data_IF_741772105469
#
_entry.id   IF_741772105469
#
_cell.length_a   1.000
_cell.length_b   1.000
_cell.length_c   1.000
_cell.angle_alpha   90.00
_cell.angle_beta   90.00
_cell.angle_gamma   90.00
#
_symmetry.space_group_name_H-M   'P 1'
#
loop_
_entity.id
_entity.type
_entity.pdbx_description
1 polymer ?
#
# COMPACT_ATOMS: atom_id res chain seq x y z
N UNK A 1 27.64 -46.40 8.34
CA UNK A 1 26.98 -46.51 9.14
C UNK A 1 26.77 -45.34 10.33
N UNK A 2 25.55 -44.69 10.51
CA UNK A 2 25.61 -43.74 11.76
C UNK A 2 25.19 -42.40 10.62
N UNK A 3 23.94 -42.07 11.23
CA UNK A 3 22.68 -41.48 12.00
C UNK A 3 22.10 -40.01 11.96
N UNK A 4 20.75 -40.55 11.77
CA UNK A 4 19.46 -40.17 11.40
C UNK A 4 19.79 -39.01 12.74
N UNK A 5 19.22 -37.52 12.45
CA UNK A 5 18.53 -36.67 13.90
C UNK A 5 18.01 -35.50 13.39
N UNK A 6 16.93 -35.60 13.13
CA UNK A 6 15.80 -33.99 12.89
C UNK A 6 15.53 -33.84 13.85
N UNK A 7 15.48 -32.22 14.26
CA UNK A 7 14.88 -31.33 15.08
C UNK A 7 13.88 -29.99 14.56
N UNK A 8 12.42 -30.23 14.42
CA UNK A 8 11.46 -29.19 14.09
C UNK A 8 11.42 -28.48 15.46
N UNK A 9 11.68 -27.06 15.53
CA UNK A 9 10.99 -26.20 16.42
C UNK A 9 9.87 -25.58 15.66
N UNK A 10 8.36 -26.06 16.15
CA UNK A 10 7.51 -24.98 16.13
C UNK A 10 7.16 -24.18 17.03
N UNK A 11 7.28 -22.52 16.94
CA UNK A 11 6.89 -21.77 17.59
C UNK A 11 5.45 -21.31 17.10
N UNK A 12 4.60 -21.74 18.35
CA UNK A 12 3.60 -21.28 18.31
C UNK A 12 3.11 -19.64 18.94
N UNK A 13 2.77 -18.75 18.66
CA UNK A 13 2.45 -17.70 18.68
C UNK A 13 0.98 -17.30 19.06
N UNK A 14 0.55 -17.26 20.24
CA UNK A 14 -1.15 -17.02 20.44
C UNK A 14 -1.31 -15.49 20.51
N UNK A 15 -2.43 -15.41 19.74
CA UNK A 15 -3.15 -13.94 19.33
C UNK A 15 -3.55 -13.91 20.65
N UNK A 16 -3.71 -12.48 21.83
CA UNK A 16 -3.96 -11.58 22.47
C UNK A 16 -5.52 -11.24 22.23
N UNK A 17 -6.74 -11.35 21.92
CA UNK A 17 -7.73 -10.62 21.73
C UNK A 17 -7.92 -9.86 22.79
N UNK A 18 -7.78 -8.48 23.46
CA UNK A 18 -8.28 -7.78 24.18
C UNK A 18 -9.80 -6.89 24.07
N UNK A 19 -11.21 -7.34 23.71
CA UNK A 19 -12.50 -6.40 23.50
C UNK A 19 -12.78 -6.33 24.72
N UNK A 20 -12.72 -5.08 25.32
CA UNK A 20 -13.01 -3.88 25.94
C UNK A 20 -14.80 -3.66 26.16
N UNK A 21 -15.60 -4.29 26.00
CA UNK A 21 -16.68 -3.51 25.78
C UNK A 21 -17.04 -3.52 27.40
N UNK A 22 -17.09 -2.10 27.64
CA UNK A 22 -17.94 -1.37 28.52
C UNK A 22 -19.14 0.01 28.34
N UNK A 23 -20.26 -0.78 27.90
CA UNK A 23 -21.27 -0.99 29.53
C UNK A 23 -21.42 0.27 30.01
N UNK A 24 -22.12 0.86 28.90
CA UNK A 24 -22.91 2.13 29.99
C UNK A 24 -24.45 1.91 29.98
N UNK A 25 -24.39 2.24 31.36
CA UNK A 25 -25.82 1.09 31.84
C UNK A 25 -27.32 1.97 31.45
N UNK A 26 -27.76 1.43 30.57
CA UNK A 26 -29.34 2.08 30.10
C UNK A 26 -30.65 1.36 31.24
N UNK A 27 -30.83 2.11 32.07
CA UNK A 27 -31.53 1.98 33.31
C UNK A 27 -32.69 3.44 32.85
N UNK A 28 -33.84 3.08 32.15
CA UNK A 28 -35.13 3.63 32.52
C UNK A 28 -36.12 3.57 32.77
N UNK A 29 -36.23 4.24 33.76
CA UNK A 29 -37.53 4.49 34.34
C UNK A 29 -38.40 5.72 35.00
N UNK A 30 -39.35 5.58 34.21
CA UNK A 30 -40.15 7.43 34.56
C UNK A 30 -39.97 7.69 35.82
N UNK A 31 -40.08 8.95 36.15
CA UNK A 31 -40.81 9.75 36.93
C UNK A 31 -39.93 11.48 37.33
N UNK A 32 -40.58 12.72 37.43
CA UNK A 32 -41.00 13.99 37.95
C UNK A 32 -39.39 14.43 38.47
N UNK A 33 -39.16 15.89 37.86
CA UNK A 33 -39.38 16.70 38.45
C UNK A 33 -38.77 17.98 37.90
N UNK A 34 -39.23 19.64 37.20
CA UNK A 34 -38.72 20.35 36.85
C UNK A 34 -37.89 21.83 37.44
N UNK A 35 -36.39 21.61 37.32
CA UNK A 35 -36.13 22.63 37.54
C UNK A 35 -34.99 23.63 36.49
N UNK A 36 -35.16 25.42 36.37
CA UNK A 36 -34.70 25.40 35.42
C UNK A 36 -32.73 25.90 35.14
N UNK A 37 -32.39 25.79 34.05
CA UNK A 37 -31.38 26.89 33.41
C UNK A 37 -29.86 26.65 34.21
N UNK A 38 -29.05 26.45 33.41
CA UNK A 38 -27.73 27.65 33.01
C UNK A 38 -27.22 27.15 31.83
N UNK A 39 -27.24 27.70 30.58
CA UNK A 39 -26.61 27.57 29.41
C UNK A 39 -24.84 27.85 29.86
N UNK A 40 -24.06 26.88 29.51
CA UNK A 40 -22.62 27.36 29.45
C UNK A 40 -21.82 26.56 28.15
N UNK A 41 -22.15 27.04 27.38
CA UNK A 41 -21.42 26.90 26.39
C UNK A 41 -19.63 27.04 26.52
N UNK A 42 -18.70 26.21 26.63
CA UNK A 42 -17.44 26.23 26.28
C UNK A 42 -16.51 25.19 25.59
N UNK A 43 -16.65 25.19 24.65
CA UNK A 43 -15.32 24.69 23.78
C UNK A 43 -15.47 23.12 23.05
N UNK A 44 -15.65 23.53 22.02
CA UNK A 44 -16.01 22.53 21.30
C UNK A 44 -14.24 22.26 20.96
N UNK A 45 -13.32 21.75 21.52
CA UNK A 45 -11.84 21.15 21.17
C UNK A 45 -12.05 21.08 19.59
N UNK A 46 -11.33 21.55 19.31
CA UNK A 46 -11.74 21.81 17.58
C UNK A 46 -11.25 19.95 17.63
N UNK A 47 -12.07 19.59 16.71
CA UNK A 47 -12.35 18.26 16.03
C UNK A 47 -11.04 18.68 15.22
N UNK A 48 -9.84 18.44 15.07
CA UNK A 48 -9.00 17.99 14.32
C UNK A 48 -9.20 17.52 13.17
N UNK A 49 -9.80 18.34 12.09
CA UNK A 49 -10.19 18.04 10.86
C UNK A 49 -9.60 16.18 10.80
N UNK A 50 -10.75 15.60 10.24
CA UNK A 50 -10.45 14.33 10.22
C UNK A 50 -9.62 14.77 8.82
N UNK A 51 -8.27 14.08 8.37
CA UNK A 51 -7.78 13.85 7.04
C UNK A 51 -8.16 12.95 6.38
N UNK A 52 -9.08 13.25 5.55
CA UNK A 52 -9.94 12.90 4.29
C UNK A 52 -8.63 11.68 3.76
N UNK A 53 -9.04 10.44 3.84
CA UNK A 53 -7.81 9.87 2.77
C UNK A 53 -8.67 9.19 1.90
N UNK A 54 -7.98 8.78 0.23
CA UNK A 54 -9.12 8.35 -0.76
C UNK A 54 -7.78 7.07 -1.20
N UNK A 55 -8.26 5.93 -1.90
CA UNK A 55 -7.85 5.09 -1.92
C UNK A 55 -6.74 5.61 -3.77
N UNK A 56 -5.50 5.33 -3.76
CA UNK A 56 -4.97 5.90 -4.95
C UNK A 56 -5.46 5.87 -6.15
N UNK A 57 -5.33 6.25 -7.68
CA UNK A 57 -5.49 6.18 -8.46
C UNK A 57 -5.01 5.17 -9.41
N UNK A 58 -5.84 3.83 -10.07
CA UNK A 58 -5.14 2.52 -10.27
C UNK A 58 -6.07 2.18 -12.02
N UNK A 59 -5.16 2.58 -12.67
CA UNK A 59 -5.85 2.13 -13.87
C UNK A 59 -6.68 0.68 -14.28
N UNK A 60 -7.45 0.73 -15.25
CA UNK A 60 -8.29 -0.88 -15.29
C UNK A 60 -7.18 -2.01 -15.45
N UNK A 61 -7.06 -2.82 -15.08
CA UNK A 61 -6.52 -3.97 -16.10
C UNK A 61 -5.02 -4.42 -15.03
N UNK A 62 -4.41 -3.23 -14.29
CA UNK A 62 -3.30 -3.21 -13.31
C UNK A 62 -3.96 -3.90 -12.08
N UNK A 63 -2.61 -4.43 -11.05
CA UNK A 63 -2.78 -5.03 -10.38
C UNK A 63 -2.28 -4.31 -8.98
N UNK A 64 -1.21 -4.02 -8.66
CA UNK A 64 -0.75 -3.39 -7.62
C UNK A 64 -0.15 -1.81 -8.11
N UNK A 65 0.33 -1.59 -6.77
CA UNK A 65 1.37 -1.29 -6.57
C UNK A 65 2.22 -1.35 -5.84
N UNK A 66 3.57 -0.95 -6.34
CA UNK A 66 4.98 -1.25 -5.88
C UNK A 66 6.16 0.12 -5.66
N UNK A 67 7.34 -0.15 -4.75
CA UNK A 67 8.30 0.42 -5.11
C UNK A 67 9.52 -0.06 -5.79
N UNK A 68 10.11 0.43 -6.96
CA UNK A 68 10.82 0.04 -7.38
C UNK A 68 12.44 -0.20 -7.02
N UNK A 69 12.92 -0.60 -6.25
CA UNK A 69 14.57 -0.27 -5.66
C UNK A 69 15.19 -0.60 -6.85
N UNK A 70 15.25 -1.50 -7.66
CA UNK A 70 16.32 -1.67 -8.61
C UNK A 70 15.58 -2.75 -9.78
N UNK A 71 15.88 -2.86 -11.14
CA UNK A 71 15.82 -4.13 -11.73
C UNK A 71 17.07 -4.76 -12.44
N UNK A 72 17.02 -6.03 -12.28
CA UNK A 72 18.36 -6.76 -12.52
C UNK A 72 18.57 -7.69 -14.13
N UNK A 73 19.42 -7.71 -14.80
CA UNK A 73 19.49 -8.47 -16.19
C UNK A 73 19.88 -10.13 -15.69
N UNK A 74 19.11 -11.20 -15.94
CA UNK A 74 19.39 -12.48 -15.48
C UNK A 74 19.08 -13.11 -16.74
N UNK A 75 20.15 -13.65 -17.36
CA UNK A 75 19.97 -14.95 -18.31
C UNK A 75 19.10 -14.65 -18.93
N UNK A 76 19.71 -13.59 -19.56
CA UNK A 76 18.87 -13.10 -20.76
C UNK A 76 17.06 -12.20 -20.68
N UNK A 77 17.00 -12.32 -19.73
CA UNK A 77 15.67 -11.43 -18.97
C UNK A 77 15.95 -9.92 -17.82
N UNK A 78 15.67 -9.31 -18.18
CA UNK A 78 15.03 -8.00 -16.85
C UNK A 78 14.41 -8.78 -15.63
N UNK A 79 14.30 -8.84 -14.82
CA UNK A 79 13.51 -9.04 -13.53
C UNK A 79 13.66 -8.13 -12.85
N UNK A 80 12.76 -7.19 -11.54
CA UNK A 80 12.03 -6.83 -10.63
C UNK A 80 11.92 -7.85 -9.48
N UNK A 81 11.72 -7.52 -8.45
CA UNK A 81 11.73 -7.73 -7.21
C UNK A 81 9.99 -7.14 -6.46
N UNK A 82 9.27 -7.35 -6.72
CA UNK A 82 7.91 -6.92 -6.52
C UNK A 82 7.14 -7.12 -5.14
N UNK A 83 7.04 -6.05 -4.08
CA UNK A 83 6.62 -6.55 -3.20
C UNK A 83 5.34 -5.42 -3.51
N UNK A 84 3.89 -6.35 -3.55
CA UNK A 84 2.74 -5.53 -3.71
C UNK A 84 1.97 -4.73 -2.67
N UNK A 85 1.78 -3.25 -3.34
CA UNK A 85 1.33 -2.54 -2.23
C UNK A 85 -0.06 -2.05 -2.40
N UNK A 86 -0.46 -1.26 -1.43
CA UNK A 86 -2.10 -0.66 -1.67
C UNK A 86 -1.76 0.73 -1.36
N UNK A 87 -2.27 1.80 -1.63
CA UNK A 87 -1.89 3.04 -1.86
C UNK A 87 -3.38 3.90 -1.77
N UNK A 88 -2.81 5.09 -0.56
CA UNK A 88 -4.02 5.93 -0.21
C UNK A 88 -3.29 7.19 -0.38
N UNK A 89 -4.10 8.53 -0.83
CA UNK A 89 -3.62 9.47 -0.57
C UNK A 89 -4.38 10.72 -0.01
N UNK A 90 -4.21 11.30 0.71
CA UNK A 90 -4.75 12.74 1.38
C UNK A 90 -5.61 13.43 -0.02
N UNK A 91 -6.98 13.83 1.11
CA UNK A 91 -7.56 14.25 0.16
C UNK A 91 -7.55 16.06 -0.20
N UNK A 92 -6.84 16.62 0.92
CA UNK A 92 -6.55 17.85 0.99
C UNK A 92 -4.78 18.28 0.41
N UNK A 93 -4.47 17.47 0.30
CA UNK A 93 -2.72 17.51 -0.12
C UNK A 93 -2.58 16.27 -1.02
N UNK A 94 -2.24 16.27 -2.44
CA UNK A 94 -1.95 15.26 -3.44
C UNK A 94 -0.62 14.62 -3.03
N UNK A 95 0.35 15.40 -2.62
CA UNK A 95 1.58 15.15 -2.25
C UNK A 95 2.16 13.90 -1.28
N UNK A 96 0.87 13.82 0.14
CA UNK A 96 0.92 13.71 0.92
C UNK A 96 0.13 11.73 0.47
N UNK A 97 1.17 11.01 0.49
CA UNK A 97 0.82 9.73 0.02
C UNK A 97 1.17 8.69 0.87
N UNK A 98 0.73 7.49 1.31
CA UNK A 98 0.94 6.38 2.02
C UNK A 98 0.94 5.00 0.82
N UNK A 99 1.93 4.53 1.17
CA UNK A 99 2.19 3.15 0.79
C UNK A 99 2.08 2.03 1.80
N UNK A 100 1.20 0.41 1.54
CA UNK A 100 0.89 -0.35 2.31
C UNK A 100 1.25 -1.28 2.16
N UNK A 101 2.57 -2.34 1.99
CA UNK A 101 2.32 -3.66 1.64
C UNK A 101 1.69 -4.67 2.09
N UNK A 102 1.32 -5.42 0.92
CA UNK A 102 -0.20 -5.96 1.07
C UNK A 102 -0.43 -7.61 1.04
N UNK A 103 1.28 -7.78 0.33
CA UNK A 103 1.76 -9.14 0.28
C UNK A 103 3.43 -9.70 0.08
N UNK A 104 3.53 -10.75 0.06
CA UNK A 104 4.96 -10.80 -0.13
C UNK A 104 5.55 -10.90 -1.38
N UNK A 105 6.99 -10.66 -1.21
CA UNK A 105 7.75 -10.39 -2.37
C UNK A 105 8.25 -10.93 -3.11
N UNK A 106 8.20 -11.01 -4.30
CA UNK A 106 8.24 -11.97 -5.47
C UNK A 106 9.32 -11.23 -6.43
N UNK A 107 10.08 -12.28 -7.22
CA UNK A 107 10.69 -11.72 -8.11
C UNK A 107 9.56 -11.89 -9.78
N UNK A 108 9.69 -10.90 -10.61
CA UNK A 108 8.94 -11.25 -11.49
C UNK A 108 10.07 -10.58 -13.01
N UNK A 109 9.62 -11.47 -13.93
CA UNK A 109 10.62 -10.75 -15.42
C UNK A 109 9.68 -10.18 -15.90
N UNK A 110 10.02 -9.79 -16.87
CA UNK A 110 8.95 -9.14 -18.17
C UNK A 110 8.68 -9.94 -19.04
N UNK A 111 7.72 -9.93 -19.81
CA UNK A 111 7.53 -10.52 -20.70
C UNK A 111 7.71 -9.71 -21.98
N UNK A 112 7.81 -10.53 -23.34
CA UNK A 112 8.32 -10.30 -24.26
C UNK A 112 7.49 -8.82 -24.92
N UNK A 113 7.56 -7.90 -25.34
CA UNK A 113 6.78 -6.86 -25.84
C UNK A 113 6.52 -5.77 -24.98
N UNK A 114 6.99 -6.12 -23.54
CA UNK A 114 6.20 -5.33 -22.21
C UNK A 114 6.77 -3.42 -22.89
N UNK A 115 5.87 -3.11 -21.93
CA UNK A 115 5.97 -1.60 -21.99
C UNK A 115 6.23 -1.24 -20.25
N UNK A 116 7.48 -0.33 -20.66
CA UNK A 116 7.64 0.26 -19.58
C UNK A 116 7.52 1.83 -19.90
N UNK A 117 6.99 2.59 -18.96
CA UNK A 117 6.83 4.23 -18.92
C UNK A 117 7.08 4.61 -17.77
N UNK A 118 8.43 5.48 -17.63
CA UNK A 118 9.33 6.06 -16.78
C UNK A 118 8.62 7.84 -16.89
N UNK A 119 8.77 8.74 -15.82
CA UNK A 119 8.78 9.88 -15.66
C UNK A 119 9.99 10.61 -15.85
N UNK A 120 9.48 11.59 -17.09
CA UNK A 120 11.10 12.45 -16.92
C UNK A 120 10.23 13.49 -16.79
N UNK A 121 10.79 14.45 -15.87
CA UNK A 121 10.26 15.63 -14.63
C UNK A 121 8.95 15.25 -15.13
N UNK A 122 7.63 15.97 -15.68
CA UNK A 122 6.65 15.96 -15.06
C UNK A 122 5.74 15.10 -16.58
N UNK A 123 6.26 14.19 -17.65
CA UNK A 123 6.27 14.06 -18.32
C UNK A 123 6.55 12.37 -18.74
N UNK A 124 5.62 11.77 -19.36
CA UNK A 124 5.87 9.75 -19.12
C UNK A 124 6.44 9.99 -20.66
N UNK A 125 7.28 8.80 -20.61
CA UNK A 125 8.47 8.56 -21.73
C UNK A 125 8.21 6.87 -21.49
N UNK A 126 7.99 6.03 -22.74
CA UNK A 126 8.56 4.81 -22.73
C UNK A 126 9.85 4.21 -23.04
N UNK A 127 10.12 3.42 -22.29
CA UNK A 127 11.57 3.02 -22.24
C UNK A 127 11.32 1.24 -22.57
N UNK A 128 12.59 0.63 -22.41
CA UNK A 128 12.68 -0.65 -22.55
C UNK A 128 12.91 -1.70 -21.31
N UNK A 129 12.25 -2.58 -21.09
CA UNK A 129 12.69 -2.85 -19.79
C UNK A 129 14.01 -3.13 -19.33
N UNK A 130 14.65 -3.53 -20.21
CA UNK A 130 16.92 -3.41 -19.81
C UNK A 130 17.34 -2.21 -19.48
N UNK A 131 16.53 -0.98 -20.17
CA UNK A 131 16.93 0.34 -19.24
C UNK A 131 16.73 0.36 -18.10
N UNK A 132 15.74 0.05 -17.27
CA UNK A 132 15.61 -0.07 -16.09
C UNK A 132 17.26 -0.46 -14.94
N UNK A 133 17.93 -1.33 -15.37
CA UNK A 133 19.12 -2.04 -14.44
C UNK A 133 20.15 -0.96 -14.94
N UNK A 134 20.13 0.22 -15.64
CA UNK A 134 20.88 0.81 -16.07
C UNK A 134 20.40 2.24 -15.52
N UNK A 135 19.51 2.78 -15.08
CA UNK A 135 19.30 4.11 -14.69
C UNK A 135 18.32 3.86 -13.31
N UNK A 136 18.63 5.45 -13.11
CA UNK A 136 18.11 5.59 -11.59
C UNK A 136 17.08 6.48 -11.63
N UNK A 137 15.75 6.46 -11.02
CA UNK A 137 14.72 7.38 -11.23
C UNK A 137 14.76 8.40 -10.28
N UNK A 138 14.16 9.52 -10.65
CA UNK A 138 14.87 10.81 -9.84
C UNK A 138 13.28 11.41 -9.03
N UNK A 139 12.31 10.97 -9.66
CA UNK A 139 11.16 11.41 -8.98
C UNK A 139 10.87 10.13 -7.56
N UNK A 140 9.82 9.74 -7.92
CA UNK A 140 9.16 8.81 -7.27
C UNK A 140 8.92 7.27 -7.90
N UNK A 141 10.04 6.18 -7.14
CA UNK A 141 10.46 5.12 -7.86
C UNK A 141 8.94 4.14 -7.74
N UNK A 142 7.65 4.71 -7.40
CA UNK A 142 6.16 3.83 -7.71
C UNK A 142 5.43 3.52 -8.58
N UNK A 143 5.05 2.63 -8.91
CA UNK A 143 4.86 1.98 -10.27
C UNK A 143 3.62 1.39 -10.20
N UNK A 144 2.54 1.20 -10.68
CA UNK A 144 1.49 0.48 -11.00
C UNK A 144 1.92 -0.70 -12.49
N UNK A 145 1.75 -2.09 -12.09
CA UNK A 145 2.17 -2.96 -13.28
C UNK A 145 0.87 -3.82 -13.75
N UNK A 146 0.90 -4.47 -14.71
CA UNK A 146 -0.03 -5.43 -14.89
C UNK A 146 0.74 -6.99 -15.65
N UNK A 147 0.44 -8.08 -15.23
CA UNK A 147 0.52 -9.45 -15.74
C UNK A 147 -0.01 -10.04 -16.34
N UNK A 148 0.65 -11.35 -16.86
CA UNK A 148 -0.20 -12.22 -17.49
C UNK A 148 -0.56 -13.78 -17.01
N UNK A 149 -0.68 -14.54 -17.70
CA UNK A 149 -0.88 -15.62 -16.62
C UNK A 149 0.10 -16.41 -16.17
N UNK A 150 1.61 -16.08 -16.89
CA UNK A 150 2.50 -16.56 -16.44
C UNK A 150 3.24 -16.02 -15.30
N UNK A 151 2.45 -14.81 -14.82
CA UNK A 151 3.00 -13.83 -13.81
C UNK A 151 3.95 -12.86 -14.10
N UNK A 152 4.30 -12.49 -15.65
CA UNK A 152 5.24 -11.74 -16.24
C UNK A 152 4.64 -10.57 -16.34
N UNK A 153 5.66 -9.79 -15.87
CA UNK A 153 4.97 -8.60 -16.09
C UNK A 153 5.21 -7.95 -17.88
N UNK A 154 3.89 -7.37 -17.83
CA UNK A 154 3.53 -6.75 -19.58
C UNK A 154 3.16 -5.46 -19.51
N UNK A 155 2.56 -4.51 -18.60
CA UNK A 155 2.84 -3.43 -18.35
C UNK A 155 3.28 -2.75 -17.29
N UNK A 156 4.00 -1.52 -16.88
CA UNK A 156 4.65 -0.90 -15.78
C UNK A 156 4.65 0.27 -16.18
N UNK A 157 3.93 1.21 -15.20
CA UNK A 157 4.40 2.87 -15.14
C UNK A 157 4.39 3.30 -14.04
N UNK A 158 5.46 4.43 -13.84
CA UNK A 158 5.56 5.38 -13.24
C UNK A 158 4.19 6.24 -12.48
N UNK A 159 4.55 6.21 -11.37
CA UNK A 159 3.03 6.88 -11.13
C UNK A 159 3.82 8.61 -10.42
N UNK A 160 3.25 9.76 -11.06
CA UNK A 160 3.38 10.66 -11.03
C UNK A 160 2.16 11.33 -9.39
N UNK A 161 2.76 11.78 -8.51
CA UNK A 161 2.22 12.12 -7.21
C UNK A 161 2.68 13.85 -7.48
N UNK A 162 2.50 14.73 -7.48
CA UNK A 162 2.46 16.12 -7.88
C UNK A 162 2.99 16.71 -6.20
#
# INVERSE_FOLDING_TARGET
MKRYVSAAVVLASTAALVATACGSSSAGTNAVASTAGVSAQAASAGAAGATSWKPCYLPSGYKHFFKLDSAKFVRGKTVVRVTPETCKVNAGNDEDVVYTPSGAARSSGFASGASVKVLKDTTTVKVAPKWLVNHRLTNSPYFYYRVNSKGQITAMEEIYHP
#
